data_IF_626548170278
#
_entry.id   IF_626548170278
#
_cell.length_a   1.000
_cell.length_b   1.000
_cell.length_c   1.000
_cell.angle_alpha   90.00
_cell.angle_beta   90.00
_cell.angle_gamma   90.00
#
_symmetry.space_group_name_H-M   'P 1'
#
loop_
_entity.id
_entity.type
_entity.pdbx_description
1 polymer ?
#
# COMPACT_ATOMS: atom_id res chain seq x y z
N UNK A 1 -37.55 4.25 68.05
CA UNK A 1 -36.66 3.42 67.95
C UNK A 1 -36.17 2.52 68.38
N UNK A 2 -36.24 1.09 67.72
CA UNK A 2 -36.00 -0.27 68.25
C UNK A 2 -34.41 -0.65 67.84
N UNK A 3 -34.09 -1.61 68.74
CA UNK A 3 -33.10 -2.57 68.80
C UNK A 3 -33.85 -3.77 68.12
N UNK A 4 -33.84 -3.95 67.04
CA UNK A 4 -34.35 -5.57 66.50
C UNK A 4 -32.87 -6.55 66.48
N UNK A 5 -33.21 -7.63 67.42
CA UNK A 5 -32.22 -8.28 66.58
C UNK A 5 -33.24 -9.64 65.60
N UNK A 6 -32.13 -10.35 64.58
CA UNK A 6 -33.08 -10.99 63.90
C UNK A 6 -32.20 -12.42 64.39
N UNK A 7 -32.91 -13.39 64.59
CA UNK A 7 -32.80 -14.44 64.96
C UNK A 7 -31.82 -15.54 64.04
N UNK A 8 -30.67 -15.81 64.41
CA UNK A 8 -30.15 -16.85 63.47
C UNK A 8 -30.64 -17.64 62.95
N UNK A 9 -29.99 -19.05 62.10
CA UNK A 9 -30.80 -20.26 61.59
C UNK A 9 -30.06 -21.23 62.39
N UNK A 10 -30.72 -22.31 62.91
CA UNK A 10 -30.30 -23.30 63.63
C UNK A 10 -29.72 -24.12 62.20
N UNK A 11 -28.45 -24.90 62.77
CA UNK A 11 -27.67 -25.83 61.67
C UNK A 11 -28.49 -26.87 61.54
N UNK A 12 -28.56 -27.67 60.42
CA UNK A 12 -29.50 -28.77 60.03
C UNK A 12 -28.44 -29.84 59.90
N UNK A 13 -28.59 -31.23 60.13
CA UNK A 13 -27.87 -32.27 58.88
C UNK A 13 -26.34 -31.62 59.39
N UNK A 14 -25.72 -31.51 60.41
CA UNK A 14 -23.94 -31.36 60.23
C UNK A 14 -23.36 -29.88 60.28
N UNK A 15 -24.50 -29.34 59.39
CA UNK A 15 -24.06 -27.53 59.01
C UNK A 15 -23.81 -26.67 59.85
N UNK A 16 -23.23 -25.29 60.19
CA UNK A 16 -23.09 -25.04 61.26
C UNK A 16 -24.25 -23.94 60.26
N UNK A 17 -25.04 -23.42 61.68
CA UNK A 17 -26.25 -22.36 61.87
C UNK A 17 -25.84 -21.09 61.34
N UNK A 18 -26.41 -19.90 61.09
CA UNK A 18 -26.05 -18.78 60.73
C UNK A 18 -26.58 -17.70 61.85
N UNK A 19 -25.24 -16.98 61.96
CA UNK A 19 -25.56 -15.56 63.38
C UNK A 19 -26.59 -14.95 62.42
N UNK A 20 -27.86 -14.88 63.65
CA UNK A 20 -28.29 -13.69 63.69
C UNK A 20 -27.52 -12.46 63.62
N UNK A 21 -28.29 -11.13 62.78
CA UNK A 21 -27.44 -9.59 62.64
C UNK A 21 -28.67 -8.92 63.12
N UNK A 22 -28.22 -8.24 64.51
CA UNK A 22 -28.40 -6.81 65.20
C UNK A 22 -28.52 -5.62 64.75
N UNK A 23 -29.74 -5.35 64.47
CA UNK A 23 -29.88 -3.89 63.23
C UNK A 23 -30.63 -2.71 64.03
N UNK A 24 -30.54 -1.47 64.12
CA UNK A 24 -31.33 -0.63 64.20
C UNK A 24 -32.13 -0.84 62.99
N UNK A 25 -34.01 -0.36 64.15
CA UNK A 25 -35.04 -0.31 62.97
C UNK A 25 -35.52 1.02 63.63
N UNK A 26 -35.92 1.93 62.52
CA UNK A 26 -37.24 3.24 63.22
C UNK A 26 -38.22 2.71 61.79
N UNK A 27 -39.29 3.54 62.35
CA UNK A 27 -40.58 3.31 61.80
C UNK A 27 -40.70 4.51 61.27
N UNK A 28 -41.43 4.45 59.99
CA UNK A 28 -41.85 6.08 59.37
C UNK A 28 -43.30 6.85 59.91
N UNK A 29 -43.27 7.49 59.32
CA UNK A 29 -45.23 8.45 59.56
C UNK A 29 -46.32 7.32 59.06
N UNK A 30 -45.84 6.47 58.08
CA UNK A 30 -46.92 5.26 57.29
C UNK A 30 -46.55 3.73 58.46
N UNK A 31 -45.89 3.99 59.40
CA UNK A 31 -45.79 2.57 59.98
C UNK A 31 -44.45 1.41 59.03
N UNK A 32 -44.12 2.40 57.77
CA UNK A 32 -42.97 1.23 57.51
C UNK A 32 -41.77 1.16 57.81
N UNK A 33 -41.14 0.00 58.12
CA UNK A 33 -39.93 -0.45 59.36
C UNK A 33 -38.71 -0.23 58.32
N UNK A 34 -37.74 1.06 58.49
CA UNK A 34 -36.59 1.05 58.03
C UNK A 34 -35.45 0.60 58.90
N UNK A 35 -34.32 -0.15 57.60
CA UNK A 35 -32.62 -0.91 58.91
C UNK A 35 -31.63 0.17 58.56
N UNK A 36 -31.22 0.39 59.48
CA UNK A 36 -30.38 1.37 59.08
C UNK A 36 -29.05 0.19 59.11
N UNK A 37 -28.63 1.09 57.59
CA UNK A 37 -27.28 0.07 57.64
C UNK A 37 -25.95 0.71 58.34
N UNK A 38 -25.36 -0.14 58.50
CA UNK A 38 -23.87 0.13 59.46
C UNK A 38 -22.51 0.01 58.18
N UNK A 39 -21.66 0.22 59.01
CA UNK A 39 -20.49 0.19 58.29
C UNK A 39 -19.58 -1.11 57.74
N UNK A 40 -20.61 -2.08 58.54
CA UNK A 40 -20.57 -3.52 57.88
C UNK A 40 -21.10 -4.09 56.18
N UNK A 41 -21.87 -2.68 55.96
CA UNK A 41 -22.76 -2.82 54.81
C UNK A 41 -22.19 -2.66 53.83
N UNK A 42 -22.21 -2.94 52.65
CA UNK A 42 -21.61 -2.41 51.37
C UNK A 42 -22.18 -2.82 50.03
N UNK A 43 -21.28 -2.77 48.81
CA UNK A 43 -21.74 -2.70 48.04
C UNK A 43 -20.97 -3.73 47.11
N UNK A 44 -21.29 -4.97 46.20
CA UNK A 44 -20.99 -5.96 45.45
C UNK A 44 -20.82 -5.72 43.89
N UNK A 45 -19.91 -5.57 43.24
CA UNK A 45 -19.23 -5.22 41.47
C UNK A 45 -18.74 -6.43 41.02
N UNK A 46 -19.06 -6.48 40.12
CA UNK A 46 -18.76 -7.57 39.22
C UNK A 46 -18.64 -7.24 37.87
N UNK A 47 -17.38 -6.98 37.47
CA UNK A 47 -17.07 -7.21 36.14
C UNK A 47 -17.47 -8.86 35.08
N UNK A 48 -16.81 -8.79 34.04
CA UNK A 48 -17.80 -9.59 32.94
C UNK A 48 -17.22 -10.82 33.92
N UNK A 49 -15.79 -10.99 34.27
CA UNK A 49 -15.85 -12.57 34.17
C UNK A 49 -16.42 -12.54 36.20
N UNK A 50 -16.83 -11.85 37.04
CA UNK A 50 -17.80 -11.68 38.19
C UNK A 50 -19.17 -12.06 38.18
N UNK A 51 -19.51 -12.11 36.99
CA UNK A 51 -21.07 -12.05 36.11
C UNK A 51 -21.38 -13.86 36.65
N UNK A 52 -20.40 -14.26 35.85
CA UNK A 52 -20.18 -16.11 35.97
C UNK A 52 -19.58 -16.75 37.45
N UNK A 53 -18.69 -16.34 37.48
CA UNK A 53 -17.71 -16.65 38.94
C UNK A 53 -18.47 -16.11 40.33
N UNK A 54 -18.73 -16.35 40.94
CA UNK A 54 -18.85 -15.72 42.65
C UNK A 54 -17.56 -15.10 42.98
N UNK A 55 -16.58 -15.97 42.91
CA UNK A 55 -15.03 -15.38 43.28
C UNK A 55 -14.45 -14.69 42.97
N UNK A 56 -14.89 -13.61 41.94
CA UNK A 56 -14.57 -12.48 41.00
C UNK A 56 -15.12 -11.40 41.30
N UNK A 57 -16.52 -11.21 42.22
CA UNK A 57 -16.93 -10.36 42.78
C UNK A 57 -16.21 -9.37 44.19
N UNK A 58 -16.16 -8.46 43.72
CA UNK A 58 -15.68 -7.45 44.59
C UNK A 58 -16.42 -6.55 45.73
N UNK A 59 -16.49 -7.30 46.75
CA UNK A 59 -17.30 -6.90 47.77
C UNK A 59 -15.87 -5.84 48.62
N UNK A 60 -17.20 -4.71 49.03
CA UNK A 60 -16.76 -3.38 49.24
C UNK A 60 -17.89 -3.00 50.61
N UNK A 61 -17.19 -2.91 51.49
CA UNK A 61 -18.52 -2.35 52.88
C UNK A 61 -18.03 -0.75 52.58
N UNK A 62 -18.94 -0.13 53.50
CA UNK A 62 -19.30 1.74 53.34
C UNK A 62 -18.34 2.00 54.28
N UNK A 63 -17.58 2.99 53.59
CA UNK A 63 -16.35 3.74 53.58
C UNK A 63 -15.19 3.29 52.94
N UNK A 64 -15.30 1.91 52.45
CA UNK A 64 -14.03 1.41 51.47
C UNK A 64 -13.99 2.27 49.98
N UNK A 65 -12.94 2.26 49.74
CA UNK A 65 -12.49 2.54 48.18
C UNK A 65 -12.58 1.96 47.23
N UNK A 66 -13.14 1.55 46.36
CA UNK A 66 -13.26 0.73 45.06
C UNK A 66 -12.17 1.50 44.01
N UNK A 67 -10.92 0.73 43.48
CA UNK A 67 -10.28 1.32 42.65
C UNK A 67 -10.94 0.60 41.28
N UNK A 68 -10.59 1.25 40.38
CA UNK A 68 -11.25 1.45 38.72
C UNK A 68 -9.87 1.79 38.43
N UNK A 69 -8.95 1.07 37.60
CA UNK A 69 -7.71 1.30 36.89
C UNK A 69 -7.56 1.00 35.47
N UNK A 70 -7.23 1.78 34.76
CA UNK A 70 -7.61 1.68 33.30
C UNK A 70 -5.90 1.31 32.83
N UNK A 71 -4.60 1.55 33.70
CA UNK A 71 -3.14 1.04 33.69
C UNK A 71 -2.40 2.57 32.49
N UNK A 72 -3.86 2.87 31.54
CA UNK A 72 -2.80 4.12 30.64
C UNK A 72 -2.28 5.08 31.61
N UNK A 73 -1.07 5.81 30.95
CA UNK A 73 -0.85 7.10 31.51
C UNK A 73 -1.64 8.52 31.59
N UNK A 74 -2.22 9.01 32.66
CA UNK A 74 -3.43 9.81 32.95
C UNK A 74 -3.19 11.43 31.83
N UNK A 75 -2.11 11.47 31.53
CA UNK A 75 -1.52 12.55 31.19
C UNK A 75 -1.17 12.19 29.08
N UNK A 76 -1.69 11.12 28.63
CA UNK A 76 -1.63 10.68 27.45
C UNK A 76 -3.30 10.31 27.22
N UNK A 77 -4.35 10.30 27.69
CA UNK A 77 -5.63 10.11 27.62
C UNK A 77 -6.36 10.76 26.74
N UNK A 78 -7.15 10.58 25.80
CA UNK A 78 -8.04 11.05 25.03
C UNK A 78 -9.74 11.07 25.24
N UNK A 79 -10.49 12.34 25.36
CA UNK A 79 -11.84 12.67 25.31
C UNK A 79 -12.64 11.53 24.61
N UNK A 80 -14.01 10.79 25.07
CA UNK A 80 -15.06 10.44 23.62
C UNK A 80 -14.77 9.20 23.20
N UNK A 81 -13.62 8.43 23.67
CA UNK A 81 -13.53 7.29 23.19
C UNK A 81 -13.76 5.98 23.54
N UNK A 82 -14.76 5.71 24.93
CA UNK A 82 -15.29 5.30 25.62
C UNK A 82 -16.28 5.65 26.06
N UNK A 83 -17.52 5.20 25.72
CA UNK A 83 -19.18 5.26 26.59
C UNK A 83 -18.90 4.77 27.58
N UNK A 84 -20.07 5.03 28.82
CA UNK A 84 -20.09 4.08 29.89
C UNK A 84 -21.80 4.06 29.74
N UNK A 85 -22.55 2.86 29.40
CA UNK A 85 -24.12 3.39 29.83
C UNK A 85 -24.80 2.06 30.57
N UNK A 86 -25.85 2.57 30.54
CA UNK A 86 -26.65 1.87 31.56
C UNK A 86 -27.93 1.01 30.92
N UNK A 87 -27.57 -0.01 30.90
CA UNK A 87 -28.23 -1.45 29.77
C UNK A 87 -28.82 -2.41 30.91
N UNK A 88 -30.20 -2.44 31.21
CA UNK A 88 -30.03 -3.34 32.04
C UNK A 88 -29.99 -3.61 33.37
N UNK A 89 -29.80 -2.54 33.96
CA UNK A 89 -29.00 -1.99 35.33
C UNK A 89 -27.44 -2.33 35.23
N UNK A 90 -26.74 -2.65 34.37
CA UNK A 90 -25.61 -2.37 34.28
C UNK A 90 -25.15 -1.04 33.59
N UNK A 91 -23.63 -1.06 34.14
CA UNK A 91 -22.53 -0.40 33.36
C UNK A 91 -21.99 -0.78 32.43
N UNK A 92 -22.41 -0.40 30.86
CA UNK A 92 -21.61 -0.90 29.77
C UNK A 92 -20.41 -0.35 29.28
N UNK A 93 -19.17 -0.52 29.46
CA UNK A 93 -17.96 0.00 28.92
C UNK A 93 -18.30 0.00 27.42
N UNK A 94 -18.18 0.54 26.46
CA UNK A 94 -17.92 0.54 24.97
C UNK A 94 -17.34 1.14 24.44
N UNK A 95 -16.11 1.40 23.39
CA UNK A 95 -15.63 1.91 22.81
C UNK A 95 -16.25 2.60 21.71
N UNK A 96 -16.13 4.18 21.11
CA UNK A 96 -17.15 4.78 20.70
C UNK A 96 -16.64 4.31 19.02
N UNK A 97 -17.60 4.14 17.83
CA UNK A 97 -17.78 3.96 16.84
C UNK A 97 -16.51 4.63 16.21
N UNK A 98 -16.40 5.66 16.09
CA UNK A 98 -15.09 6.38 16.11
C UNK A 98 -14.32 6.95 16.87
N UNK A 99 -13.00 6.09 16.99
CA UNK A 99 -12.21 6.52 17.87
C UNK A 99 -11.29 7.66 17.33
N UNK A 100 -11.25 8.72 17.97
CA UNK A 100 -10.17 9.67 17.99
C UNK A 100 -9.05 10.00 19.04
N UNK A 101 -7.90 9.62 18.69
CA UNK A 101 -6.94 9.80 19.38
C UNK A 101 -6.28 11.13 19.07
N UNK A 102 -6.37 11.62 18.45
CA UNK A 102 -5.92 13.45 17.70
C UNK A 102 -4.81 13.15 17.23
N UNK A 103 -4.06 14.49 16.68
CA UNK A 103 -2.82 14.05 16.00
C UNK A 103 -1.96 13.58 16.49
N UNK A 104 -1.12 13.49 17.77
CA UNK A 104 -0.56 12.84 18.60
C UNK A 104 -0.52 11.63 18.68
N UNK A 105 -2.11 11.14 18.68
CA UNK A 105 -1.94 9.86 19.16
C UNK A 105 -1.68 8.73 17.97
N UNK A 106 -1.30 7.62 18.38
CA UNK A 106 -1.39 6.27 17.57
C UNK A 106 -1.88 5.09 17.71
N UNK A 107 -2.03 4.32 17.31
CA UNK A 107 -2.37 2.59 17.16
C UNK A 107 -1.27 1.80 16.58
N UNK A 108 -0.62 1.47 17.72
CA UNK A 108 0.57 0.37 17.68
C UNK A 108 0.03 -0.95 17.59
N UNK A 109 0.42 -2.19 16.65
CA UNK A 109 0.42 -3.69 16.47
C UNK A 109 1.65 -4.28 16.34
N UNK A 110 2.39 -4.41 17.39
CA UNK A 110 3.86 -5.35 16.83
C UNK A 110 4.89 -3.97 16.01
N UNK A 111 4.98 -4.56 15.08
CA UNK A 111 5.65 -3.76 14.50
C UNK A 111 5.10 -2.76 13.16
N UNK A 112 3.78 -3.04 13.22
CA UNK A 112 3.13 -1.97 12.50
C UNK A 112 2.29 -0.72 13.34
N UNK A 113 2.50 0.90 12.94
CA UNK A 113 1.87 1.80 13.36
C UNK A 113 1.19 2.71 12.18
N UNK A 114 -0.01 3.35 13.12
CA UNK A 114 -0.86 4.11 12.34
C UNK A 114 -0.75 5.16 13.12
N UNK A 115 -0.43 6.37 12.89
CA UNK A 115 -0.79 7.82 13.28
C UNK A 115 -0.30 8.84 12.37
N UNK A 116 -0.73 9.91 12.86
CA UNK A 116 -0.96 11.48 11.79
C UNK A 116 0.24 11.12 10.71
N UNK A 117 0.83 10.40 10.40
CA UNK A 117 1.51 10.53 9.77
C UNK A 117 1.77 9.27 8.29
N UNK A 118 0.62 8.69 8.69
CA UNK A 118 0.34 6.88 8.01
C UNK A 118 0.31 5.81 8.67
N UNK A 119 0.41 4.97 7.53
CA UNK A 119 0.94 3.53 8.24
C UNK A 119 1.87 3.13 7.88
N UNK A 120 2.80 2.55 8.99
CA UNK A 120 4.05 2.16 8.93
C UNK A 120 4.23 0.56 9.73
N UNK A 121 5.30 0.39 8.09
CA UNK A 121 5.23 -1.15 9.17
C UNK A 121 7.32 -1.17 9.15
N UNK A 122 7.66 -1.22 10.62
CA UNK A 122 9.04 -1.38 10.31
C UNK A 122 9.89 -2.23 9.74
N UNK A 123 11.06 -1.94 9.22
CA UNK A 123 12.14 -3.22 7.96
C UNK A 123 10.48 -3.30 6.87
N UNK A 124 9.21 -2.52 6.88
CA UNK A 124 8.55 -3.34 5.58
C UNK A 124 7.89 -1.78 5.11
N UNK A 125 7.08 -1.95 4.22
CA UNK A 125 6.35 -1.21 3.54
C UNK A 125 5.58 0.04 4.15
N UNK A 126 5.26 1.09 3.72
CA UNK A 126 4.68 1.96 3.88
C UNK A 126 3.39 2.96 2.79
N UNK A 127 2.92 3.64 3.81
CA UNK A 127 1.98 4.87 3.17
C UNK A 127 1.92 5.87 4.16
N UNK A 128 2.69 6.68 3.76
CA UNK A 128 2.03 8.23 4.16
C UNK A 128 1.55 9.29 3.85
N UNK A 129 1.73 10.38 4.19
CA UNK A 129 1.53 11.87 3.74
C UNK A 129 2.51 11.81 2.55
N UNK A 130 4.09 11.47 1.95
CA UNK A 130 4.94 11.60 0.89
C UNK A 130 4.79 10.40 -0.05
N UNK A 131 3.91 9.73 0.27
CA UNK A 131 3.83 8.95 -1.15
C UNK A 131 3.47 6.80 -0.61
N UNK A 132 3.70 6.16 -1.13
CA UNK A 132 3.98 5.04 -0.96
C UNK A 132 5.70 4.27 -0.99
N UNK A 133 5.69 3.75 -0.02
CA UNK A 133 6.85 2.71 -0.01
C UNK A 133 7.17 1.23 -0.03
N UNK A 134 6.96 0.45 -1.05
CA UNK A 134 7.04 -0.66 -1.04
C UNK A 134 8.24 -1.32 -0.10
N UNK A 135 8.84 -0.77 0.61
CA UNK A 135 10.12 -0.97 1.18
C UNK A 135 11.06 -2.61 0.60
N UNK A 136 11.64 -2.43 -0.81
CA UNK A 136 12.07 -3.10 -1.68
C UNK A 136 11.24 -4.81 -1.74
N UNK A 137 10.00 -4.48 -1.71
CA UNK A 137 9.13 -5.84 -1.72
C UNK A 137 8.37 -5.74 -3.36
N UNK A 138 7.78 -6.25 -3.31
CA UNK A 138 6.77 -6.51 -5.12
C UNK A 138 5.98 -5.76 -4.45
N UNK A 139 4.95 -5.11 -5.59
CA UNK A 139 3.93 -4.88 -5.43
C UNK A 139 2.93 -5.53 -6.99
N UNK A 140 2.49 -6.61 -5.86
CA UNK A 140 2.03 -7.95 -7.06
C UNK A 140 0.22 -7.62 -7.27
N UNK A 141 -0.07 -8.14 -8.18
CA UNK A 141 -1.57 -7.84 -8.72
C UNK A 141 -1.71 -6.12 -9.47
N UNK A 142 -1.12 -5.59 -9.50
CA UNK A 142 -1.46 -4.73 -10.48
C UNK A 142 -2.16 -4.60 -11.58
N UNK A 143 -3.11 -4.40 -11.75
CA UNK A 143 -4.14 -3.83 -12.92
C UNK A 143 -3.24 -3.35 -13.97
N UNK A 144 -3.67 -3.24 -15.08
CA UNK A 144 -2.96 -2.72 -16.38
C UNK A 144 -3.46 -1.04 -16.31
N UNK A 145 -2.75 -0.36 -16.43
CA UNK A 145 -3.21 1.12 -16.25
C UNK A 145 -4.02 1.70 -18.04
N UNK A 146 -4.79 2.24 -17.46
CA UNK A 146 -5.64 2.80 -18.30
C UNK A 146 -5.03 4.39 -18.90
N UNK A 147 -5.06 5.46 -17.31
CA UNK A 147 -4.80 6.68 -17.68
C UNK A 147 -3.58 6.96 -17.17
N UNK A 148 -3.31 8.15 -17.87
CA UNK A 148 -1.73 8.67 -17.98
C UNK A 148 -1.59 8.77 -16.59
N UNK A 149 -2.46 8.73 -15.39
CA UNK A 149 -1.61 8.94 -13.96
C UNK A 149 -1.85 7.30 -13.30
N UNK A 150 -2.00 6.25 -14.13
CA UNK A 150 -1.73 5.03 -13.56
C UNK A 150 -0.63 4.38 -13.59
N UNK A 151 -0.57 3.42 -12.27
CA UNK A 151 0.74 2.07 -12.32
C UNK A 151 0.80 1.54 -13.45
N UNK A 152 1.69 1.15 -14.17
CA UNK A 152 2.67 0.20 -14.97
C UNK A 152 2.19 -0.99 -14.44
N UNK A 153 2.22 -2.01 -15.35
CA UNK A 153 2.85 -3.29 -14.46
C UNK A 153 3.28 -4.11 -15.85
N UNK A 154 4.18 -4.73 -15.69
CA UNK A 154 5.57 -5.66 -16.46
C UNK A 154 4.74 -5.93 -17.74
N UNK A 155 3.55 -6.61 -17.62
CA UNK A 155 3.04 -6.88 -18.99
C UNK A 155 2.61 -5.46 -20.24
N UNK A 156 2.38 -4.42 -19.29
CA UNK A 156 2.68 -3.20 -20.13
C UNK A 156 4.02 -2.88 -20.93
N UNK A 157 4.67 -2.70 -19.82
CA UNK A 157 6.41 -2.68 -20.37
C UNK A 157 7.02 -3.54 -21.68
N UNK A 158 6.66 -4.77 -21.18
CA UNK A 158 6.73 -6.12 -22.17
C UNK A 158 6.07 -5.84 -23.76
N UNK A 159 4.35 -5.25 -23.68
CA UNK A 159 4.28 -5.49 -24.62
C UNK A 159 4.45 -3.91 -25.53
N UNK A 160 4.78 -2.57 -25.00
CA UNK A 160 5.50 -1.45 -24.99
C UNK A 160 6.74 -1.79 -26.25
N UNK A 161 7.52 -3.06 -25.99
CA UNK A 161 8.73 -3.71 -26.60
C UNK A 161 8.90 -2.78 -28.29
N UNK A 162 9.76 -1.77 -28.55
CA UNK A 162 9.86 -1.64 -30.26
C UNK A 162 9.92 -3.05 -30.81
N UNK A 163 9.96 -3.10 -31.88
CA UNK A 163 10.53 -4.22 -32.56
C UNK A 163 10.80 -3.66 -34.00
N UNK A 164 12.42 -3.40 -34.12
CA UNK A 164 12.63 -3.59 -35.55
C UNK A 164 12.93 -4.05 -36.15
N UNK A 165 12.70 -3.62 -37.97
CA UNK A 165 12.28 -4.65 -38.89
C UNK A 165 13.21 -4.31 -39.79
N UNK A 166 13.83 -4.85 -40.71
CA UNK A 166 14.00 -4.54 -42.20
C UNK A 166 13.57 -5.56 -43.44
N UNK A 167 12.18 -5.21 -43.96
CA UNK A 167 11.00 -6.45 -44.18
C UNK A 167 11.96 -6.95 -45.84
N UNK A 168 12.74 -5.83 -46.21
CA UNK A 168 13.93 -6.20 -48.10
C UNK A 168 15.03 -6.44 -47.58
N UNK A 169 15.53 -6.81 -45.90
CA UNK A 169 16.63 -7.36 -45.84
C UNK A 169 17.56 -5.96 -46.04
N UNK A 170 17.66 -5.13 -46.73
CA UNK A 170 18.35 -3.95 -46.91
C UNK A 170 19.48 -3.80 -45.12
N UNK A 171 18.89 -4.15 -44.30
CA UNK A 171 19.80 -3.62 -43.14
C UNK A 171 19.78 -4.77 -42.63
N UNK A 172 21.55 -5.11 -42.08
CA UNK A 172 21.18 -6.39 -41.06
C UNK A 172 20.98 -5.73 -39.25
N UNK A 173 20.37 -6.13 -38.91
CA UNK A 173 20.02 -5.75 -37.41
C UNK A 173 20.73 -6.89 -36.37
N UNK A 174 21.48 -6.55 -35.65
CA UNK A 174 22.04 -7.48 -34.72
C UNK A 174 21.27 -6.51 -33.20
N UNK A 175 20.85 -7.78 -32.91
CA UNK A 175 19.74 -7.04 -31.83
C UNK A 175 20.92 -7.95 -30.36
N UNK A 176 21.21 -7.29 -29.40
CA UNK A 176 22.02 -7.43 -28.55
C UNK A 176 20.96 -7.53 -26.98
N UNK A 177 21.08 -8.57 -25.86
CA UNK A 177 20.03 -7.86 -24.42
C UNK A 177 21.06 -7.87 -23.73
N UNK A 178 21.06 -6.93 -22.75
CA UNK A 178 21.94 -6.43 -21.63
C UNK A 178 20.98 -6.35 -20.51
N UNK A 179 20.49 -6.91 -19.58
CA UNK A 179 19.59 -7.52 -18.32
C UNK A 179 18.27 -7.02 -19.02
N UNK A 180 17.81 -5.87 -18.45
CA UNK A 180 16.63 -5.06 -18.86
C UNK A 180 16.76 -4.15 -20.48
N UNK A 181 18.05 -4.01 -20.95
CA UNK A 181 18.60 -3.14 -22.18
C UNK A 181 18.56 -3.66 -23.54
N UNK A 182 17.78 -3.55 -24.42
CA UNK A 182 17.99 -3.73 -25.65
C UNK A 182 18.61 -2.57 -26.67
N UNK A 183 19.80 -3.12 -27.09
CA UNK A 183 20.61 -2.84 -28.65
C UNK A 183 20.06 -3.09 -30.01
N UNK A 184 19.80 -2.24 -30.57
CA UNK A 184 19.19 -2.83 -32.07
C UNK A 184 21.16 -2.16 -32.99
N UNK A 185 22.12 -3.32 -33.09
CA UNK A 185 22.58 -2.34 -33.73
C UNK A 185 22.48 -2.56 -35.60
N UNK A 186 22.07 -1.46 -36.38
CA UNK A 186 21.75 -1.27 -38.05
C UNK A 186 23.11 -1.30 -38.64
N UNK A 187 23.18 -2.42 -39.61
CA UNK A 187 24.68 -2.40 -40.34
C UNK A 187 23.77 -2.70 -42.00
N UNK A 188 24.30 -1.56 -42.60
CA UNK A 188 24.09 -1.83 -43.82
C UNK A 188 25.20 -2.04 -44.73
N UNK A 189 24.94 -3.27 -45.41
CA UNK A 189 26.03 -4.41 -46.12
C UNK A 189 26.59 -2.82 -47.23
N UNK A 190 27.82 -2.91 -47.18
CA UNK A 190 29.24 -1.88 -48.99
C UNK A 190 28.14 -3.07 -49.76
N UNK A 191 27.41 -1.82 -50.21
CA UNK A 191 26.76 -1.93 -52.09
C UNK A 191 25.26 -2.07 -51.81
N UNK A 192 24.64 -2.14 -50.42
CA UNK A 192 23.06 -2.30 -50.31
C UNK A 192 22.45 -1.04 -50.98
N UNK A 193 23.09 -0.43 -50.81
CA UNK A 193 22.26 1.53 -50.99
C UNK A 193 23.17 1.30 -52.84
N UNK A 194 22.95 0.40 -53.66
CA UNK A 194 23.07 0.64 -55.25
C UNK A 194 22.81 1.74 -55.43
N UNK A 195 23.53 2.68 -56.37
CA UNK A 195 23.19 3.47 -57.05
C UNK A 195 23.23 2.70 -58.96
N UNK A 196 22.05 2.85 -59.18
CA UNK A 196 22.28 2.33 -60.57
C UNK A 196 22.10 3.27 -61.58
N UNK A 197 22.78 3.41 -62.33
CA UNK A 197 22.31 4.63 -63.49
C UNK A 197 23.11 3.93 -64.68
N UNK A 198 22.06 4.53 -65.88
CA UNK A 198 22.73 4.34 -67.12
C UNK A 198 23.08 5.10 -67.86
N UNK A 199 24.38 4.66 -68.65
CA UNK A 199 25.39 5.53 -69.31
C UNK A 199 25.33 5.28 -71.09
N UNK A 200 24.53 6.22 -71.78
CA UNK A 200 23.99 5.91 -73.04
C UNK A 200 24.65 7.31 -74.13
N UNK A 201 25.43 6.70 -75.20
CA UNK A 201 26.06 7.61 -76.08
C UNK A 201 25.00 7.69 -77.35
N UNK A 202 24.88 9.05 -78.01
CA UNK A 202 24.20 9.12 -79.07
C UNK A 202 25.15 10.10 -79.84
N UNK A 203 24.65 10.05 -81.03
CA UNK A 203 25.36 11.32 -82.28
C UNK A 203 26.04 10.35 -82.90
N UNK A 204 27.29 10.86 -83.48
CA UNK A 204 28.64 10.58 -84.17
C UNK A 204 29.13 9.08 -83.73
N UNK A 205 28.48 8.15 -83.31
CA UNK A 205 28.80 6.63 -82.77
C UNK A 205 29.19 5.79 -83.80
N UNK A 206 29.99 4.65 -83.63
CA UNK A 206 30.14 3.81 -84.44
C UNK A 206 28.78 2.92 -83.58
N UNK A 207 28.12 1.87 -84.63
CA UNK A 207 27.40 0.96 -84.75
C UNK A 207 27.39 0.47 -83.56
N UNK A 208 28.31 -0.26 -83.41
CA UNK A 208 28.54 -0.84 -81.47
C UNK A 208 28.32 -0.14 -80.33
N UNK A 209 28.47 1.37 -80.81
CA UNK A 209 28.34 2.12 -79.68
C UNK A 209 26.78 2.80 -79.59
N UNK A 210 25.75 2.87 -80.44
CA UNK A 210 24.76 2.96 -80.54
C UNK A 210 23.51 2.03 -79.61
N UNK A 211 24.51 0.92 -79.34
CA UNK A 211 23.43 -0.49 -79.05
C UNK A 211 22.83 -0.41 -77.48
N UNK A 212 22.40 -0.61 -76.80
CA UNK A 212 21.78 -0.44 -75.66
C UNK A 212 22.14 0.48 -74.34
N UNK A 213 21.61 1.34 -73.87
CA UNK A 213 22.16 1.86 -72.46
C UNK A 213 22.80 0.66 -71.66
N UNK A 214 24.04 1.22 -71.07
CA UNK A 214 25.07 0.69 -70.15
C UNK A 214 24.93 0.61 -68.63
N UNK A 215 24.29 0.00 -68.48
CA UNK A 215 23.98 -0.32 -66.65
C UNK A 215 25.22 -0.13 -65.90
N UNK A 216 25.29 0.90 -65.24
CA UNK A 216 26.56 1.03 -64.08
C UNK A 216 25.95 1.01 -62.70
N UNK A 217 26.81 0.52 -62.17
CA UNK A 217 26.57 -0.66 -60.72
C UNK A 217 27.40 0.02 -59.52
N UNK A 218 26.92 0.28 -58.33
CA UNK A 218 27.75 0.55 -57.73
C UNK A 218 29.51 -0.06 -57.53
N UNK A 219 30.54 0.37 -57.37
CA UNK A 219 31.94 -0.29 -57.82
C UNK A 219 32.60 -0.05 -58.95
N UNK A 220 31.38 0.40 -59.81
CA UNK A 220 32.05 0.52 -61.42
C UNK A 220 32.66 1.87 -61.98
N UNK A 221 33.38 1.42 -62.66
CA UNK A 221 34.21 2.52 -63.32
C UNK A 221 33.76 2.93 -64.62
N UNK A 222 33.32 4.13 -65.07
CA UNK A 222 32.86 4.71 -66.35
C UNK A 222 34.28 5.26 -67.00
N UNK A 223 34.90 4.78 -67.75
CA UNK A 223 35.94 5.29 -68.78
C UNK A 223 35.67 6.25 -69.45
N UNK A 224 35.57 7.36 -69.52
CA UNK A 224 35.76 8.47 -70.82
C UNK A 224 37.00 8.80 -71.87
N UNK A 225 37.18 8.25 -73.02
CA UNK A 225 38.34 8.14 -73.62
C UNK A 225 38.34 9.30 -74.61
N UNK A 226 38.96 10.45 -74.40
CA UNK A 226 39.25 11.29 -75.24
C UNK A 226 39.23 11.02 -77.04
N UNK A 227 38.64 11.08 -78.32
CA UNK A 227 38.95 10.96 -79.40
C UNK A 227 40.27 11.99 -79.55
N UNK A 228 40.90 11.41 -80.86
CA UNK A 228 41.86 11.62 -81.35
C UNK A 228 41.50 13.64 -81.82
N UNK A 229 42.76 14.64 -81.11
CA UNK A 229 42.34 15.92 -81.14
C UNK A 229 41.22 16.38 -80.04
N UNK A 230 40.85 15.76 -78.66
CA UNK A 230 40.34 16.39 -78.23
C UNK A 230 40.76 15.94 -76.77
N UNK A 231 40.57 16.74 -75.94
CA UNK A 231 41.01 16.49 -74.21
C UNK A 231 39.95 16.65 -73.44
N UNK A 232 39.79 15.39 -72.68
CA UNK A 232 38.63 15.35 -71.76
C UNK A 232 38.74 15.93 -70.38
N UNK A 233 38.27 16.34 -70.19
CA UNK A 233 38.52 17.64 -68.71
C UNK A 233 37.59 16.64 -67.93
N UNK A 234 37.84 16.17 -66.49
CA UNK A 234 36.96 16.14 -65.32
C UNK A 234 37.07 17.32 -64.26
N UNK A 235 35.89 17.43 -64.58
CA UNK A 235 35.78 19.13 -62.96
C UNK A 235 35.20 17.46 -62.27
N UNK A 236 35.65 18.31 -60.64
CA UNK A 236 34.47 18.28 -59.66
C UNK A 236 33.42 19.56 -59.34
N UNK A 237 32.51 19.00 -58.75
CA UNK A 237 31.31 19.93 -58.45
C UNK A 237 31.54 21.48 -58.36
N UNK A 238 33.10 22.01 -57.86
CA UNK A 238 33.38 23.15 -57.05
C UNK A 238 33.83 23.76 -58.23
N UNK A 239 33.82 22.93 -59.67
CA UNK A 239 34.34 23.87 -61.04
C UNK A 239 33.83 24.86 -62.05
N UNK A 240 32.51 25.43 -61.16
CA UNK A 240 31.70 25.68 -62.03
C UNK A 240 32.16 27.07 -60.91
N UNK A 241 32.53 27.91 -61.73
CA UNK A 241 32.45 29.38 -61.54
C UNK A 241 33.42 29.53 -63.05
#
# INVERSE_FOLDING_TARGET
LTIKGANGQDGVDGKNGQDGMTRIVYEDKNNNKHEVATTDDGMKYAGDNGQTDSTKVIAKKLNQTLDITGGADSTKLTDNNIGVNNVDGKLKVQLAQNINLTPAGSLTIGDTMINNGGLTINGGPSVTKTGINAGNLNITNVKAGVNDTDAVNVKQLKDARTVVTSNDKSVTINKTENGNQVTYDLHVAPGAAQSVWNVKSTGNTTADSEAAAKTITDGKTVEMVAGKNLTCLLYTSDAAD
#
